data_IF_555702792467
#
_entry.id   IF_555702792467
#
_cell.length_a   1.000
_cell.length_b   1.000
_cell.length_c   1.000
_cell.angle_alpha   90.00
_cell.angle_beta   90.00
_cell.angle_gamma   90.00
#
_symmetry.space_group_name_H-M   'P 1'
#
loop_
_entity.id
_entity.type
_entity.pdbx_description
1 polymer ?
#
# COMPACT_ATOMS: atom_id res chain seq x y z
N UNK A 1 -3.26 29.38 37.41
CA UNK A 1 -1.97 28.43 37.73
C UNK A 1 -1.54 28.09 36.76
N UNK A 2 -0.09 28.68 35.41
CA UNK A 2 0.30 27.88 35.00
C UNK A 2 1.42 26.81 35.26
N UNK A 3 1.27 25.63 35.44
CA UNK A 3 2.08 24.35 35.55
C UNK A 3 3.28 24.45 35.51
N UNK A 4 4.32 25.16 36.24
CA UNK A 4 5.55 25.37 35.93
C UNK A 4 5.94 23.37 35.78
N UNK A 5 6.52 22.64 34.73
CA UNK A 5 7.93 21.94 34.24
C UNK A 5 8.45 20.97 32.71
N UNK A 6 7.07 21.43 32.21
CA UNK A 6 7.71 20.84 30.62
C UNK A 6 8.16 21.75 29.70
N UNK A 7 9.37 21.89 29.07
CA UNK A 7 9.75 22.58 27.99
C UNK A 7 8.75 22.79 27.08
N UNK A 8 8.46 23.45 26.82
CA UNK A 8 7.74 24.35 25.78
C UNK A 8 7.76 23.50 24.77
N UNK A 9 6.69 22.52 23.75
CA UNK A 9 7.16 22.16 22.33
C UNK A 9 7.37 23.19 21.43
N UNK A 10 8.23 22.61 20.46
CA UNK A 10 8.32 23.71 19.45
C UNK A 10 7.32 23.51 18.00
N UNK A 11 6.79 24.78 17.78
CA UNK A 11 5.86 25.04 17.00
C UNK A 11 5.53 24.01 16.11
N UNK A 12 7.00 23.38 15.19
CA UNK A 12 6.86 22.40 13.85
C UNK A 12 6.14 21.24 14.91
N UNK A 13 6.81 20.74 15.95
CA UNK A 13 6.73 19.28 17.00
C UNK A 13 5.26 19.57 16.87
N UNK A 14 4.71 21.17 17.67
CA UNK A 14 3.18 20.86 17.74
C UNK A 14 2.34 20.64 16.82
N UNK A 15 2.45 20.96 15.40
CA UNK A 15 1.57 21.30 14.05
C UNK A 15 1.91 19.73 13.77
N UNK A 16 2.84 18.98 13.69
CA UNK A 16 2.83 17.63 13.37
C UNK A 16 2.05 16.57 14.16
N UNK A 17 2.62 16.73 15.64
CA UNK A 17 1.26 16.11 16.28
C UNK A 17 -0.14 16.41 16.15
N UNK A 18 -0.84 17.76 16.02
CA UNK A 18 -2.05 18.37 15.65
C UNK A 18 -2.40 17.44 14.78
N UNK A 19 -1.46 17.29 13.24
CA UNK A 19 -2.13 16.95 12.64
C UNK A 19 -2.56 15.76 12.68
N UNK A 20 -1.28 15.26 13.35
CA UNK A 20 -1.28 13.11 13.78
C UNK A 20 -2.91 12.92 14.55
N UNK A 21 -3.21 13.95 15.34
CA UNK A 21 -4.07 13.79 16.16
C UNK A 21 -5.48 13.85 15.53
N UNK A 22 -5.46 14.71 14.44
CA UNK A 22 -6.78 15.45 13.67
C UNK A 22 -7.10 14.24 13.13
N UNK A 23 -6.16 13.62 12.47
CA UNK A 23 -6.14 12.24 10.85
C UNK A 23 -6.50 10.93 11.98
N UNK A 24 -5.82 10.37 13.33
CA UNK A 24 -6.04 9.67 13.79
C UNK A 24 -7.13 8.77 13.22
N UNK A 25 -8.28 9.06 14.28
CA UNK A 25 -10.04 8.68 13.95
C UNK A 25 -10.51 8.21 12.49
N UNK A 26 -9.70 9.26 11.40
CA UNK A 26 -10.02 8.72 10.11
C UNK A 26 -9.51 7.74 9.58
N UNK A 27 -7.92 7.82 9.87
CA UNK A 27 -6.58 6.66 9.35
C UNK A 27 -7.44 4.83 10.18
N UNK A 28 -7.88 4.88 11.37
CA UNK A 28 -8.47 3.91 11.94
C UNK A 28 -9.38 3.65 11.37
N UNK A 29 -10.79 4.24 10.80
CA UNK A 29 -11.90 4.08 10.44
C UNK A 29 -11.64 3.58 8.65
N UNK A 30 -10.50 3.64 7.83
CA UNK A 30 -10.04 3.28 6.84
C UNK A 30 -9.90 2.02 6.85
N UNK A 31 -8.93 1.43 8.11
CA UNK A 31 -8.10 0.14 7.72
C UNK A 31 -9.28 -0.88 8.05
N UNK A 32 -10.48 -0.74 7.93
CA UNK A 32 -11.28 -1.76 7.57
C UNK A 32 -12.01 -1.88 6.42
N UNK A 33 -11.55 -0.95 5.26
CA UNK A 33 -12.05 -0.99 4.28
C UNK A 33 -11.09 -2.32 3.27
N UNK A 34 -11.99 -2.85 2.49
CA UNK A 34 -11.26 -4.18 2.59
C UNK A 34 -10.50 -3.99 1.45
N UNK A 35 -10.87 -3.32 0.60
CA UNK A 35 -10.43 -2.60 -1.06
C UNK A 35 -9.02 -1.88 -0.76
N UNK A 36 -8.85 -1.24 0.78
CA UNK A 36 -7.35 -0.66 0.53
C UNK A 36 -6.02 -1.50 0.42
N UNK A 37 -5.23 -0.58 -0.51
CA UNK A 37 -4.01 -1.37 -1.16
C UNK A 37 -3.31 -1.76 0.32
N UNK A 38 -2.47 -2.50 -0.08
CA UNK A 38 -1.52 -3.28 1.11
C UNK A 38 -0.58 -2.37 1.49
N UNK A 39 -0.21 -1.49 0.42
CA UNK A 39 1.10 -0.42 0.98
C UNK A 39 0.46 0.72 1.60
N UNK A 40 -0.66 1.38 1.35
CA UNK A 40 -1.07 1.97 2.06
C UNK A 40 -1.69 1.82 3.30
N UNK A 41 -1.79 0.88 3.24
CA UNK A 41 -2.15 0.57 4.91
C UNK A 41 -1.37 -0.23 6.25
N UNK A 42 -0.27 -0.53 5.17
CA UNK A 42 1.21 -0.29 6.13
C UNK A 42 1.43 0.59 6.63
N UNK A 43 1.60 1.71 5.25
CA UNK A 43 1.50 2.90 5.59
C UNK A 43 0.67 3.53 7.42
N UNK A 44 -0.75 3.41 6.99
CA UNK A 44 -1.23 3.54 8.19
C UNK A 44 -1.28 3.17 9.48
N UNK A 45 -0.40 2.01 9.47
CA UNK A 45 -0.19 0.93 10.78
C UNK A 45 0.77 1.71 11.15
N UNK A 46 1.84 2.25 10.20
CA UNK A 46 3.46 3.17 11.03
C UNK A 46 2.98 4.18 11.75
N UNK A 47 2.38 5.27 10.74
CA UNK A 47 1.75 6.45 11.46
C UNK A 47 1.32 5.96 13.03
N UNK A 48 0.00 5.40 12.53
CA UNK A 48 -0.78 4.74 14.20
C UNK A 48 0.32 4.14 15.11
N UNK A 49 1.25 4.11 14.69
CA UNK A 49 2.21 3.20 15.88
C UNK A 49 1.30 1.94 16.50
N UNK A 50 0.98 1.66 15.61
CA UNK A 50 0.17 0.19 15.56
C UNK A 50 0.95 -1.14 15.56
N UNK A 51 0.86 -2.19 16.65
CA UNK A 51 1.86 -3.38 16.09
C UNK A 51 1.58 -3.86 14.91
N UNK A 52 3.15 -3.13 14.48
CA UNK A 52 2.95 -4.11 12.65
C UNK A 52 3.25 -6.16 13.07
N UNK A 53 2.96 -6.55 14.00
CA UNK A 53 2.29 -7.76 14.40
C UNK A 53 1.97 -8.64 14.03
N UNK A 54 0.86 -8.35 13.06
CA UNK A 54 -0.61 -8.31 12.50
C UNK A 54 0.07 -9.88 11.83
N UNK A 55 0.22 -10.75 12.04
CA UNK A 55 0.47 -11.99 11.53
C UNK A 55 -0.08 -11.60 9.43
N UNK A 56 0.21 -12.30 8.11
CA UNK A 56 -0.56 -11.92 7.52
C UNK A 56 -1.80 -12.95 7.57
N UNK A 57 -3.27 -12.50 7.04
CA UNK A 57 -4.09 -13.54 7.07
C UNK A 57 -3.80 -14.83 6.42
N UNK A 58 -3.49 -15.86 7.13
CA UNK A 58 -3.05 -17.00 6.38
C UNK A 58 -3.45 -16.71 4.84
N UNK A 59 -2.55 -16.75 3.89
CA UNK A 59 -3.27 -16.69 2.56
C UNK A 59 -3.72 -17.67 2.21
N UNK A 60 -5.74 -17.30 2.07
CA UNK A 60 -5.97 -18.76 1.85
C UNK A 60 -5.90 -19.56 0.19
N UNK A 61 -5.46 -20.23 0.18
CA UNK A 61 -4.35 -21.09 -1.14
C UNK A 61 -5.30 -20.28 -2.62
N UNK A 62 -6.21 -19.35 -2.96
CA UNK A 62 -6.35 -19.07 -3.70
C UNK A 62 -5.60 -17.92 -3.75
N UNK A 63 -4.48 -18.06 -4.96
CA UNK A 63 -3.90 -16.69 -5.22
C UNK A 63 -4.67 -16.59 -6.58
N UNK A 64 -5.03 -15.14 -5.73
CA UNK A 64 -6.49 -14.19 -6.52
C UNK A 64 -5.86 -13.83 -7.77
N UNK A 65 -6.23 -14.04 -8.89
CA UNK A 65 -5.66 -13.92 -9.96
C UNK A 65 -5.95 -12.53 -10.58
N UNK A 66 -4.05 -11.76 -10.60
CA UNK A 66 -4.07 -10.32 -10.73
C UNK A 66 -4.47 -9.53 -12.05
N UNK A 67 -4.59 -8.73 -12.27
CA UNK A 67 -4.65 -7.86 -13.26
C UNK A 67 -3.18 -7.62 -13.75
N UNK A 68 -3.29 -7.33 -15.82
CA UNK A 68 -2.13 -7.30 -15.87
C UNK A 68 -1.60 -5.58 -15.71
N UNK A 69 -0.20 -5.96 -15.55
CA UNK A 69 0.47 -4.58 -15.10
C UNK A 69 0.90 -3.60 -16.27
N UNK A 70 0.52 -3.83 -17.27
CA UNK A 70 0.47 -3.01 -18.13
C UNK A 70 -0.89 -2.50 -19.41
N UNK A 71 -1.63 -3.05 -19.31
CA UNK A 71 -2.75 -2.56 -19.50
C UNK A 71 -3.33 -1.37 -18.68
N UNK A 72 -4.18 -0.12 -19.17
CA UNK A 72 -5.21 0.84 -18.86
C UNK A 72 -5.80 -0.29 -17.56
N UNK A 73 -5.75 0.39 -16.34
CA UNK A 73 -6.35 0.44 -15.37
C UNK A 73 -8.04 0.28 -15.26
N UNK A 74 -8.61 0.78 -15.84
CA UNK A 74 -9.96 0.84 -16.08
C UNK A 74 -10.57 -0.44 -16.57
N UNK A 75 -9.71 -1.12 -17.82
CA UNK A 75 -10.11 -2.14 -18.46
C UNK A 75 -9.77 -3.76 -17.78
N UNK A 76 -9.12 -3.72 -16.37
CA UNK A 76 -9.42 -4.63 -15.30
C UNK A 76 -9.00 -6.21 -16.08
N UNK A 77 -7.83 -6.15 -16.77
CA UNK A 77 -7.65 -7.26 -17.78
C UNK A 77 -7.35 -8.55 -16.74
N UNK A 78 -7.60 -9.25 -16.55
CA UNK A 78 -6.80 -10.47 -15.94
C UNK A 78 -5.95 -11.37 -16.37
N UNK A 79 -4.70 -11.62 -15.89
CA UNK A 79 -3.34 -12.13 -16.08
C UNK A 79 -3.89 -13.57 -16.60
N UNK A 80 -3.03 -13.63 -17.91
CA UNK A 80 -2.72 -15.27 -18.53
C UNK A 80 -1.29 -15.58 -18.55
N UNK A 81 -0.50 -14.43 -18.13
CA UNK A 81 1.28 -15.04 -18.26
C UNK A 81 2.02 -13.80 -17.26
N UNK A 82 3.13 -14.19 -17.16
CA UNK A 82 3.88 -13.71 -16.16
C UNK A 82 5.23 -13.55 -16.77
N UNK A 83 5.75 -11.79 -16.76
CA UNK A 83 6.93 -11.70 -17.45
C UNK A 83 8.33 -12.83 -16.83
N UNK A 84 9.12 -13.35 -17.83
CA UNK A 84 10.42 -14.41 -17.51
C UNK A 84 11.63 -13.52 -16.84
N UNK A 85 11.56 -12.13 -16.87
CA UNK A 85 12.78 -11.60 -16.63
C UNK A 85 12.35 -10.73 -15.62
N UNK A 86 11.30 -10.34 -15.08
CA UNK A 86 10.20 -9.44 -13.90
C UNK A 86 9.63 -9.74 -13.47
N UNK A 87 8.99 -10.56 -13.94
CA UNK A 87 7.91 -11.41 -12.98
C UNK A 87 6.37 -10.83 -12.90
N UNK A 88 6.16 -9.74 -13.75
CA UNK A 88 5.29 -8.90 -13.70
C UNK A 88 3.99 -9.83 -14.76
N UNK A 89 2.83 -9.49 -14.30
CA UNK A 89 1.62 -9.92 -14.39
C UNK A 89 0.82 -9.15 -15.93
N UNK A 90 0.99 -10.03 -16.98
CA UNK A 90 0.11 -10.20 -18.29
C UNK A 90 -0.89 -10.69 -19.06
N UNK A 91 -1.30 -9.84 -19.48
CA UNK A 91 -3.03 -10.40 -20.11
C UNK A 91 -2.26 -10.96 -21.37
N UNK A 92 -3.20 -11.69 -22.45
CA UNK A 92 -3.51 -12.71 -23.15
C UNK A 92 -3.31 -11.35 -24.30
N UNK A 93 -3.48 -10.14 -24.54
CA UNK A 93 -2.66 -8.92 -25.19
C UNK A 93 -1.32 -9.12 -25.30
N UNK A 94 -1.19 -8.84 -24.19
CA UNK A 94 0.80 -8.97 -23.62
C UNK A 94 1.32 -9.91 -23.94
N UNK A 95 0.94 -11.12 -24.52
CA UNK A 95 1.43 -12.63 -24.85
C UNK A 95 2.83 -12.79 -25.07
N UNK A 96 3.68 -11.85 -25.06
CA UNK A 96 4.96 -12.34 -25.09
C UNK A 96 5.17 -12.56 -23.81
N UNK A 97 6.71 -13.88 -23.72
CA UNK A 97 7.82 -14.32 -23.00
C UNK A 97 8.00 -13.57 -21.89
N UNK A 98 8.23 -12.03 -22.59
CA UNK A 98 9.02 -10.64 -21.69
C UNK A 98 8.26 -9.44 -22.15
N UNK A 99 7.98 -8.97 -21.04
CA UNK A 99 7.55 -7.18 -21.34
C UNK A 99 8.12 -6.43 -21.97
N UNK A 100 7.23 -5.62 -22.52
CA UNK A 100 8.30 -4.27 -23.42
C UNK A 100 8.94 -3.70 -22.03
N UNK A 101 9.09 -3.56 -21.25
CA UNK A 101 9.99 -2.56 -20.37
C UNK A 101 11.41 -3.82 -19.94
N UNK A 102 11.15 -4.98 -20.00
CA UNK A 102 12.43 -6.32 -20.20
C UNK A 102 12.92 -6.00 -21.32
N UNK A 103 12.16 -5.87 -22.68
CA UNK A 103 12.54 -5.84 -23.73
C UNK A 103 13.20 -4.95 -24.44
N UNK A 104 12.92 -3.57 -23.81
CA UNK A 104 13.70 -1.98 -24.35
C UNK A 104 14.81 -2.01 -23.11
N UNK A 105 15.09 -2.58 -22.16
CA UNK A 105 16.43 -2.35 -21.02
C UNK A 105 16.94 -3.38 -21.33
N UNK A 106 17.32 -4.06 -22.64
CA UNK A 106 17.98 -5.21 -23.04
C UNK A 106 19.60 -4.34 -23.36
#
# INVERSE_FOLDING_TARGET
>A
MARKSEKALLRKKFAIKQSEDLLAPWMKKRLNVPTLPRSTRTFIRELLKLNLNIQPPEQSDSRKRKNCSFCPYHLCRMTRNFCQTCSRAMSGEHHANMCKDCFENK
#
